data_IF_769236233892
#
_entry.id   IF_769236233892
#
_cell.length_a   1.000
_cell.length_b   1.000
_cell.length_c   1.000
_cell.angle_alpha   90.00
_cell.angle_beta   90.00
_cell.angle_gamma   90.00
#
_symmetry.space_group_name_H-M   'P 1'
#
loop_
_entity.id
_entity.type
_entity.pdbx_description
1 polymer ?
#
# COMPACT_ATOMS: atom_id res chain seq x y z
N UNK A 1 11.89 13.18 -11.14
CA UNK A 1 11.80 11.79 -9.84
C UNK A 1 10.34 11.03 -9.72
N UNK A 2 10.09 10.01 -10.20
CA UNK A 2 9.34 9.05 -9.89
C UNK A 2 8.53 9.14 -8.58
N UNK A 3 7.63 9.35 -7.82
CA UNK A 3 7.21 8.87 -6.23
C UNK A 3 6.06 8.04 -6.21
N UNK A 4 6.52 7.15 -5.60
CA UNK A 4 5.64 5.61 -5.16
C UNK A 4 4.05 6.12 -3.89
N UNK A 5 3.37 5.05 -4.22
CA UNK A 5 2.45 4.72 -3.54
C UNK A 5 2.19 3.57 -2.93
N UNK A 6 3.17 3.07 -1.93
CA UNK A 6 3.42 1.15 -1.71
C UNK A 6 2.41 0.81 -1.41
N UNK A 7 1.97 -0.36 -2.25
CA UNK A 7 0.76 -0.86 -2.17
C UNK A 7 0.76 -1.98 -0.79
N UNK A 8 -0.36 -2.38 -0.13
CA UNK A 8 -0.16 -3.03 1.11
C UNK A 8 0.36 -4.37 0.84
N UNK A 9 0.17 -5.38 -0.19
CA UNK A 9 0.67 -6.29 -0.69
C UNK A 9 2.23 -6.21 -1.01
N UNK A 10 2.75 -5.29 -0.93
CA UNK A 10 4.19 -4.94 -1.35
C UNK A 10 4.92 -4.65 0.38
N UNK A 11 4.12 -3.91 0.98
CA UNK A 11 4.56 -3.28 2.26
C UNK A 11 4.64 -4.71 3.10
N UNK A 12 3.18 -5.54 2.54
CA UNK A 12 3.68 -7.13 3.65
C UNK A 12 4.55 -7.99 3.42
N UNK A 13 4.93 -8.16 1.96
CA UNK A 13 5.95 -8.69 1.53
C UNK A 13 7.67 -8.06 2.51
N UNK A 14 7.59 -7.26 3.00
CA UNK A 14 9.06 -6.69 3.26
C UNK A 14 9.27 -7.27 4.46
N UNK A 15 7.89 -7.60 5.39
CA UNK A 15 7.83 -7.83 6.73
C UNK A 15 8.80 -9.89 7.07
N UNK A 16 8.28 -10.25 5.74
CA UNK A 16 8.68 -11.51 6.21
C UNK A 16 10.02 -12.21 5.90
N UNK A 17 10.55 -12.85 7.01
CA UNK A 17 12.13 -12.93 6.70
C UNK A 17 12.84 -13.76 5.85
N UNK A 18 11.99 -14.39 4.86
CA UNK A 18 12.88 -14.00 3.57
C UNK A 18 12.21 -13.03 2.62
N UNK A 19 12.21 -12.45 2.59
CA UNK A 19 11.56 -11.11 1.84
C UNK A 19 12.43 -11.55 0.65
N UNK A 20 11.88 -11.27 -0.97
CA UNK A 20 12.30 -11.57 -1.97
C UNK A 20 12.55 -10.18 -2.50
N UNK A 21 14.33 -10.76 -2.66
CA UNK A 21 15.36 -9.82 -3.65
C UNK A 21 14.81 -8.91 -4.51
N UNK A 22 13.79 -8.90 -5.46
CA UNK A 22 13.57 -8.29 -6.06
C UNK A 22 12.61 -6.75 -5.71
N UNK A 23 11.52 -7.30 -5.24
CA UNK A 23 10.56 -5.79 -4.75
C UNK A 23 11.50 -4.90 -3.14
N UNK A 24 12.26 -6.17 -2.09
CA UNK A 24 12.89 -5.56 -0.84
C UNK A 24 14.02 -5.01 -1.39
N UNK A 25 14.99 -5.35 -2.39
CA UNK A 25 16.22 -4.53 -2.54
C UNK A 25 15.89 -3.35 -3.49
N UNK A 26 14.39 -2.99 -4.34
CA UNK A 26 13.75 -1.86 -5.46
C UNK A 26 13.23 -0.92 -3.99
N UNK A 27 12.57 -1.93 -3.44
CA UNK A 27 12.51 -0.52 -1.99
C UNK A 27 13.64 0.47 -1.46
N UNK A 28 14.77 -0.85 -0.89
CA UNK A 28 15.81 -0.39 -0.34
C UNK A 28 16.64 1.19 -1.19
N UNK A 29 15.92 1.01 -2.58
CA UNK A 29 17.17 1.81 -3.66
C UNK A 29 16.37 3.07 -3.48
N UNK A 30 15.18 3.13 -2.90
CA UNK A 30 14.36 4.87 -3.44
C UNK A 30 14.93 5.41 -2.36
N UNK A 31 15.19 6.82 -2.74
CA UNK A 31 15.24 7.69 -2.16
C UNK A 31 13.75 8.35 -0.76
N UNK A 32 14.13 8.56 0.63
CA UNK A 32 12.62 9.17 1.45
C UNK A 32 11.89 9.82 0.26
N UNK A 33 12.32 10.92 -0.28
CA UNK A 33 11.15 11.23 -1.13
C UNK A 33 10.07 10.65 -2.17
N UNK A 34 10.54 9.57 -2.39
CA UNK A 34 10.37 8.86 -3.35
C UNK A 34 8.92 7.62 -2.55
N UNK A 35 8.78 7.46 -1.35
CA UNK A 35 8.07 6.74 -0.86
C UNK A 35 6.99 7.14 0.19
N UNK A 36 5.71 7.12 -0.24
CA UNK A 36 4.60 7.16 0.35
C UNK A 36 3.30 6.22 0.94
N UNK A 37 3.17 6.30 1.98
CA UNK A 37 2.04 4.92 1.97
C UNK A 37 0.63 5.69 2.42
N UNK A 38 -0.27 4.78 2.29
CA UNK A 38 -1.60 5.45 2.02
C UNK A 38 -2.36 4.94 3.73
N UNK A 39 -3.01 5.80 4.35
CA UNK A 39 -3.38 5.37 5.42
C UNK A 39 -4.59 4.15 5.80
N UNK A 40 -5.04 3.97 4.27
CA UNK A 40 -5.82 2.73 3.90
C UNK A 40 -4.68 1.63 4.01
N UNK A 41 -3.71 1.59 4.04
CA UNK A 41 -3.02 0.35 4.22
C UNK A 41 -2.63 0.34 5.38
N UNK A 42 -2.90 0.95 6.43
CA UNK A 42 -2.93 0.90 7.86
C UNK A 42 -4.06 0.67 8.67
N UNK A 43 -4.87 0.65 7.64
CA UNK A 43 -6.74 0.00 8.36
C UNK A 43 -6.36 -1.39 8.05
N UNK A 44 -5.59 -1.66 6.49
CA UNK A 44 -5.69 -2.69 6.26
C UNK A 44 -5.03 -4.37 7.07
N UNK A 45 -3.51 -3.76 7.19
CA UNK A 45 -3.13 -4.02 8.56
C UNK A 45 -3.15 -4.52 9.91
N UNK A 46 -4.36 -3.36 10.22
CA UNK A 46 -4.83 -3.57 11.42
C UNK A 46 -6.16 -4.43 11.30
N UNK A 47 -6.83 -4.97 10.77
CA UNK A 47 -7.42 -5.78 10.48
C UNK A 47 -6.94 -6.66 10.09
N UNK A 48 -5.98 -7.45 9.32
CA UNK A 48 -5.10 -8.39 9.70
C UNK A 48 -4.60 -8.85 11.35
N UNK A 49 -3.86 -7.40 11.72
CA UNK A 49 -3.92 -7.90 13.18
C UNK A 49 -4.81 -8.88 14.22
N UNK A 50 -5.99 -7.72 13.66
CA UNK A 50 -7.38 -8.16 14.59
C UNK A 50 -7.29 -9.98 14.47
N UNK A 51 -7.06 -10.05 13.19
CA UNK A 51 -7.77 -11.40 12.51
C UNK A 51 -6.92 -12.46 13.10
N UNK A 52 -5.34 -12.18 13.36
CA UNK A 52 -4.38 -12.79 13.56
C UNK A 52 -4.40 -13.20 15.32
N UNK A 53 -5.27 -12.11 15.56
CA UNK A 53 -4.72 -12.10 17.67
C UNK A 53 -6.09 -13.16 17.78
N UNK A 54 -7.12 -12.96 17.17
CA UNK A 54 -7.75 -14.67 17.26
C UNK A 54 -7.33 -15.85 17.75
N UNK A 55 -5.97 -16.41 17.05
CA UNK A 55 -5.64 -17.86 16.84
C UNK A 55 -3.83 -17.82 17.43
N UNK A 56 -3.44 -16.35 17.38
CA UNK A 56 -1.66 -16.09 17.75
C UNK A 56 -1.71 -14.94 18.28
N UNK A 57 -1.85 -14.40 19.50
CA UNK A 57 -1.62 -13.26 20.10
C UNK A 57 -0.43 -12.46 19.99
N UNK A 58 0.32 -13.28 20.43
CA UNK A 58 2.38 -12.99 20.66
C UNK A 58 2.42 -12.63 19.23
N UNK A 59 1.89 -13.22 17.87
CA UNK A 59 2.33 -12.87 16.43
C UNK A 59 2.16 -11.79 16.16
N UNK A 60 0.32 -11.56 16.61
CA UNK A 60 -0.38 -10.01 16.56
C UNK A 60 0.10 -9.06 16.95
N UNK A 61 0.64 -8.92 18.09
CA UNK A 61 1.39 -8.11 18.63
C UNK A 61 2.54 -7.51 18.20
N UNK A 62 3.21 -8.37 17.16
CA UNK A 62 4.71 -8.16 16.79
C UNK A 62 4.20 -7.36 15.70
N UNK A 63 3.08 -7.95 14.71
CA UNK A 63 3.02 -7.36 13.52
C UNK A 63 2.16 -6.23 13.52
N UNK A 64 1.46 -6.16 14.81
CA UNK A 64 1.02 -4.56 15.67
C UNK A 64 2.09 -3.42 15.57
N UNK A 65 3.09 -4.00 16.42
CA UNK A 65 4.33 -3.19 16.56
C UNK A 65 5.06 -2.64 15.36
N UNK A 66 5.21 -3.56 14.64
CA UNK A 66 6.01 -3.38 13.15
C UNK A 66 5.09 -2.49 12.78
N UNK A 67 4.01 -2.19 12.21
CA UNK A 67 3.30 -1.30 11.84
C UNK A 67 3.02 0.19 12.07
N UNK A 68 2.88 -0.50 13.69
CA UNK A 68 3.22 1.30 14.54
C UNK A 68 4.69 1.87 14.25
N UNK A 69 5.73 1.25 14.16
CA UNK A 69 7.19 1.93 13.74
C UNK A 69 6.77 2.04 12.15
N UNK A 70 6.33 1.53 11.69
CA UNK A 70 6.85 2.05 9.95
C UNK A 70 5.53 2.74 9.81
N UNK A 71 4.49 3.25 10.32
CA UNK A 71 3.68 4.16 10.40
C UNK A 71 4.42 5.90 11.05
N UNK A 72 5.57 5.56 11.76
CA UNK A 72 6.02 6.74 12.45
C UNK A 72 7.17 7.37 11.67
N UNK A 73 7.89 6.24 10.99
CA UNK A 73 8.84 6.36 10.13
C UNK A 73 8.83 6.82 8.47
N UNK A 74 7.41 6.90 8.65
CA UNK A 74 6.94 6.79 6.83
C UNK A 74 6.04 8.33 6.40
N UNK A 75 6.08 8.46 5.41
CA UNK A 75 5.22 9.80 4.74
C UNK A 75 4.14 9.19 4.69
N UNK A 76 2.97 9.14 5.82
CA UNK A 76 1.51 8.60 5.33
C UNK A 76 0.80 9.55 5.00
N UNK A 77 -0.19 9.29 3.61
CA UNK A 77 -1.30 10.41 3.14
C UNK A 77 -2.60 10.27 3.39
N UNK A 78 -3.20 10.91 4.31
CA UNK A 78 -4.93 10.66 4.46
C UNK A 78 -5.41 10.54 3.33
N UNK A 79 -6.69 9.75 3.39
CA UNK A 79 -7.91 9.84 2.79
C UNK A 79 -8.53 11.15 3.13
N UNK A 80 -8.68 12.36 2.73
CA UNK A 80 -9.09 13.60 3.04
C UNK A 80 -10.07 13.03 1.79
N UNK A 81 -10.65 14.78 1.67
CA UNK A 81 -12.04 15.12 0.59
C UNK A 81 -11.65 15.20 -0.62
N UNK A 82 -10.09 15.22 -0.96
CA UNK A 82 -10.22 15.33 -2.50
C UNK A 82 -9.83 13.66 -2.84
N UNK A 83 -9.43 12.98 -2.00
CA UNK A 83 -9.11 11.84 -2.28
C UNK A 83 -10.14 10.99 -1.89
N UNK A 84 -11.57 11.19 -1.09
CA UNK A 84 -12.78 10.70 -0.95
C UNK A 84 -13.47 11.19 -2.55
N UNK A 85 -13.36 12.35 -2.90
CA UNK A 85 -14.03 12.69 -3.95
C UNK A 85 -13.47 11.64 -5.35
N UNK A 86 -12.19 11.83 -5.27
CA UNK A 86 -11.65 11.08 -6.47
C UNK A 86 -12.13 9.58 -6.48
N UNK A 87 -12.38 8.90 -5.16
CA UNK A 87 -12.66 7.72 -4.87
C UNK A 87 -13.93 7.48 -5.37
N UNK A 88 -14.89 8.51 -4.78
CA UNK A 88 -16.01 8.17 -5.73
C UNK A 88 -16.63 8.08 -7.03
N UNK A 89 -15.42 9.18 -7.95
CA UNK A 89 -15.47 9.28 -9.26
C UNK A 89 -15.11 7.58 -9.76
N UNK A 90 -13.99 6.96 -8.95
CA UNK A 90 -13.33 5.51 -9.66
C UNK A 90 -14.51 4.53 -9.25
N UNK A 91 -15.20 4.77 -8.08
CA UNK A 91 -15.71 3.67 -7.90
C UNK A 91 -17.29 3.83 -8.58
N UNK A 92 -17.79 4.53 -9.28
CA UNK A 92 -19.04 4.91 -9.61
C UNK A 92 -19.47 4.03 -10.47
N UNK A 93 -20.01 3.48 -10.65
CA UNK A 93 -20.34 1.95 -11.55
C UNK A 93 -19.45 0.95 -11.57
N UNK A 94 -18.91 0.91 -10.63
CA UNK A 94 -17.96 -0.53 -9.80
C UNK A 94 -17.98 -1.38 -8.84
N UNK A 95 -17.65 -2.32 -8.71
CA UNK A 95 -17.96 -3.22 -7.86
C UNK A 95 -17.74 -2.59 -6.54
N UNK A 96 -18.15 -3.23 -5.34
CA UNK A 96 -17.67 -2.47 -4.04
C UNK A 96 -15.81 -4.06 -3.67
N UNK A 97 -15.76 -4.70 -4.36
CA UNK A 97 -14.47 -5.48 -4.31
C UNK A 97 -13.69 -4.79 -4.57
N UNK A 98 -13.73 -3.53 -5.31
CA UNK A 98 -12.51 -2.93 -5.33
C UNK A 98 -12.42 -1.72 -4.77
N UNK A 99 -12.92 -1.71 -3.44
CA UNK A 99 -12.98 -0.43 -2.49
C UNK A 99 -11.55 -0.20 -1.89
N UNK A 100 -10.84 -0.94 -1.36
CA UNK A 100 -9.48 -0.58 -1.04
C UNK A 100 -8.95 0.30 -1.99
N UNK A 101 -8.66 -0.66 -3.30
CA UNK A 101 -7.72 -0.63 -3.93
C UNK A 101 -7.99 0.47 -4.60
N UNK A 102 -9.50 0.45 -4.85
CA UNK A 102 -9.93 1.84 -5.35
C UNK A 102 -9.32 3.44 -4.34
N UNK A 103 -9.31 2.90 -3.07
CA UNK A 103 -9.55 4.61 -2.07
C UNK A 103 -7.68 4.87 -2.24
N UNK A 104 -6.49 3.16 -3.03
CA UNK A 104 -5.16 3.45 -2.90
C UNK A 104 -4.72 4.16 -3.58
N UNK A 105 -5.75 3.99 -5.20
CA UNK A 105 -5.72 4.31 -6.15
C UNK A 105 -5.90 6.17 -6.69
N UNK A 106 -6.93 6.67 -5.69
CA UNK A 106 -7.84 8.35 -5.40
C UNK A 106 -6.50 8.62 -5.13
N UNK A 107 -5.97 8.04 -3.92
CA UNK A 107 -5.04 8.75 -2.99
C UNK A 107 -3.89 8.91 -3.85
N UNK A 108 -3.60 7.92 -5.10
CA UNK A 108 -2.51 8.58 -5.81
C UNK A 108 -2.54 9.27 -6.90
N UNK A 109 -3.54 9.17 -8.03
CA UNK A 109 -4.33 10.19 -8.31
C UNK A 109 -3.82 11.79 -8.31
N UNK A 110 -4.43 11.84 -7.29
CA UNK A 110 -4.47 13.25 -6.04
C UNK A 110 -3.15 13.84 -6.02
N UNK A 111 -2.31 13.12 -5.55
CA UNK A 111 -0.66 13.44 -5.40
C UNK A 111 0.42 13.06 -6.26
N UNK A 112 -0.53 12.09 -7.35
CA UNK A 112 0.71 12.07 -8.52
C UNK A 112 1.80 11.42 -8.78
N UNK A 113 1.32 10.71 -7.66
CA UNK A 113 2.09 9.25 -7.81
C UNK A 113 1.58 8.13 -8.52
N UNK A 114 2.79 7.05 -8.10
CA UNK A 114 2.75 6.00 -8.88
C UNK A 114 2.21 4.70 -8.25
N UNK A 115 1.38 3.70 -8.37
CA UNK A 115 1.16 2.39 -7.36
C UNK A 115 1.76 1.75 -7.69
N UNK A 116 2.99 1.49 -6.25
CA UNK A 116 3.99 -0.21 -6.38
C UNK A 116 2.81 -0.74 -6.13
N UNK A 117 2.61 -1.97 -6.43
CA UNK A 117 1.64 -3.14 -6.86
C UNK A 117 2.35 -4.27 -7.26
N UNK A 118 1.96 -5.69 -6.73
CA UNK A 118 2.13 -6.58 -7.60
C UNK A 118 0.76 -6.99 -8.33
N UNK A 119 -0.61 -6.28 -7.72
CA UNK A 119 -1.78 -6.09 -8.47
C UNK A 119 -1.85 -5.07 -9.68
N UNK A 120 -1.40 -5.76 -10.46
CA UNK A 120 -1.07 -4.63 -11.67
C UNK A 120 -2.52 -4.50 -12.21
N UNK A 121 -3.11 -6.11 -12.61
CA UNK A 121 -4.75 -5.82 -13.31
C UNK A 121 -5.57 -4.84 -13.19
N UNK A 122 -5.66 -5.19 -11.58
CA UNK A 122 -6.99 -4.31 -10.96
C UNK A 122 -6.33 -2.87 -10.55
N UNK A 123 -5.30 -2.39 -10.50
CA UNK A 123 -4.93 -0.83 -10.36
C UNK A 123 -4.93 -0.63 -11.77
N UNK A 124 -4.93 -1.17 -12.66
CA UNK A 124 -4.45 -0.45 -14.33
C UNK A 124 -6.02 -0.67 -14.79
N UNK A 125 -6.69 -1.11 -14.16
CA UNK A 125 -8.29 -0.53 -14.31
C UNK A 125 -8.67 0.44 -13.71
N UNK A 126 -8.24 0.80 -12.67
CA UNK A 126 -8.63 1.97 -11.65
C UNK A 126 -7.48 4.05 -12.64
N UNK A 127 -7.16 3.38 -13.45
CA UNK A 127 -6.35 4.64 -14.52
C UNK A 127 -5.12 5.14 -13.86
N UNK A 128 -4.70 4.58 -12.42
CA UNK A 128 -3.47 5.15 -12.53
C UNK A 128 -2.40 4.54 -12.49
N UNK A 129 -1.13 4.97 -12.70
CA UNK A 129 0.03 4.95 -13.02
C UNK A 129 0.76 3.71 -11.86
N UNK A 130 1.06 2.60 -12.67
CA UNK A 130 1.46 1.03 -12.02
C UNK A 130 3.13 1.08 -12.22
N UNK A 131 3.28 0.19 -10.97
CA UNK A 131 4.86 -0.56 -11.20
C UNK A 131 4.77 -1.40 -10.37
N UNK A 132 5.61 -3.15 -10.35
CA UNK A 132 5.46 -3.96 -10.28
C UNK A 132 6.57 -4.71 -9.63
N UNK A 133 7.13 -3.82 -8.47
CA UNK A 133 8.60 -4.11 -8.24
C UNK A 133 9.07 -5.73 -7.77
N UNK A 134 8.01 -6.55 -8.17
CA UNK A 134 8.80 -7.93 -8.13
C UNK A 134 9.35 -8.46 -9.53
N UNK A 135 8.90 -7.14 -10.19
CA UNK A 135 9.63 -7.60 -11.72
C UNK A 135 10.99 -6.81 -11.72
N UNK A 136 11.04 -6.12 -10.93
CA UNK A 136 12.22 -5.48 -10.98
C UNK A 136 13.93 -5.63 -10.93
N UNK A 137 14.37 -5.88 -11.32
CA UNK A 137 16.11 -6.72 -11.63
C UNK A 137 16.18 -6.30 -10.32
N UNK A 138 16.90 -7.19 -9.08
CA UNK A 138 17.81 -6.95 -8.18
C UNK A 138 19.00 -5.99 -8.37
#
# INVERSE_FOLDING_TARGET
MIRYLIDTNVVSETRKPKAHGGAFAWLQSLELGQVFFSAVTFGEIQRGVEATRRQDPLKANEIEAWAAYLERASQVLPMDSACFREYARLMYGRSDTLAEDAMIAATARVHGLTVATRNERDFGHLGVSVFNPSKAKP
#
